data_IF_171034287741
#
_entry.id   IF_171034287741
#
_cell.length_a   1.000
_cell.length_b   1.000
_cell.length_c   1.000
_cell.angle_alpha   90.00
_cell.angle_beta   90.00
_cell.angle_gamma   90.00
#
_symmetry.space_group_name_H-M   'P 1'
#
loop_
_entity.id
_entity.type
_entity.pdbx_description
1 polymer ?
#
# COMPACT_ATOMS: atom_id res chain seq x y z
N UNK A 1 -6.07 22.02 14.95
CA UNK A 1 -5.34 20.65 14.64
C UNK A 1 -6.11 19.74 13.99
N UNK A 2 -6.04 19.29 13.06
CA UNK A 2 -5.89 18.18 12.36
C UNK A 2 -5.70 17.30 12.72
N UNK A 3 -6.71 15.82 12.94
CA UNK A 3 -6.14 14.25 13.49
C UNK A 3 -4.97 14.22 12.78
N UNK A 4 -4.28 13.54 13.65
CA UNK A 4 -2.80 12.72 12.99
C UNK A 4 -3.51 11.77 11.63
N UNK A 5 -2.07 12.06 10.61
CA UNK A 5 -2.70 10.95 9.01
C UNK A 5 -3.86 11.91 8.34
N UNK A 6 -4.65 12.67 8.69
CA UNK A 6 -5.50 13.86 8.04
C UNK A 6 -4.67 14.97 7.04
N UNK A 7 -4.90 14.39 5.58
CA UNK A 7 -3.93 15.33 4.84
C UNK A 7 -5.28 16.78 4.83
N UNK A 8 -4.57 18.41 4.84
CA UNK A 8 -5.78 19.43 4.49
C UNK A 8 -7.17 19.53 3.39
N UNK A 9 -7.97 19.71 3.79
CA UNK A 9 -9.05 20.03 2.97
C UNK A 9 -9.32 18.40 2.67
N UNK A 10 -9.43 17.29 3.18
CA UNK A 10 -9.79 15.98 3.00
C UNK A 10 -11.04 15.71 3.99
N UNK A 11 -12.37 15.39 4.13
CA UNK A 11 -13.03 14.51 5.24
C UNK A 11 -12.65 13.61 5.51
N UNK A 12 -11.57 12.26 4.57
CA UNK A 12 -11.14 11.29 4.78
C UNK A 12 -9.58 11.36 5.37
N UNK A 13 -9.71 10.26 5.99
CA UNK A 13 -8.05 10.03 6.65
C UNK A 13 -7.51 9.02 5.54
N UNK A 14 -8.36 8.38 4.56
CA UNK A 14 -7.85 6.92 3.53
C UNK A 14 -8.42 7.82 2.26
N UNK A 15 -7.68 7.59 1.26
CA UNK A 15 -7.94 7.59 0.36
C UNK A 15 -7.48 6.29 -0.67
N UNK A 16 -8.78 6.02 -1.48
CA UNK A 16 -9.29 4.95 -2.08
C UNK A 16 -8.40 4.52 -3.44
N UNK A 17 -7.99 3.52 -3.64
CA UNK A 17 -7.93 3.11 -4.95
C UNK A 17 -9.09 3.34 -5.56
N UNK A 18 -8.84 3.18 -7.43
CA UNK A 18 -10.05 3.12 -8.41
C UNK A 18 -10.31 1.43 -8.54
N UNK A 19 -11.83 1.46 -7.69
CA UNK A 19 -12.65 0.25 -7.66
C UNK A 19 -12.75 -0.82 -9.04
N UNK A 20 -12.77 -0.08 -10.06
CA UNK A 20 -12.76 -0.85 -11.49
C UNK A 20 -11.34 -1.36 -11.65
N UNK A 21 -10.22 -0.67 -11.36
CA UNK A 21 -8.65 -1.52 -11.33
C UNK A 21 -8.60 -2.39 -10.18
N UNK A 22 -8.93 -2.24 -9.10
CA UNK A 22 -9.49 -3.10 -8.40
C UNK A 22 -10.10 -4.52 -8.79
N UNK A 23 -11.24 -4.16 -9.01
CA UNK A 23 -12.03 -5.36 -9.91
C UNK A 23 -11.08 -6.28 -10.83
N UNK A 24 -10.58 -5.34 -11.89
CA UNK A 24 -10.05 -5.92 -13.09
C UNK A 24 -8.86 -7.29 -12.13
N UNK A 25 -7.84 -6.29 -10.69
CA UNK A 25 -6.95 -7.25 -10.47
C UNK A 25 -7.36 -8.66 -10.22
N UNK A 26 -8.78 -8.20 -9.09
CA UNK A 26 -9.28 -9.27 -8.09
C UNK A 26 -9.59 -10.59 -8.96
N UNK A 27 -10.38 -10.34 -10.91
CA UNK A 27 -10.71 -11.27 -11.51
C UNK A 27 -9.26 -11.66 -12.07
N UNK A 28 -8.39 -11.37 -12.04
CA UNK A 28 -7.51 -11.98 -12.40
C UNK A 28 -6.78 -12.63 -11.54
N UNK A 29 -6.77 -12.35 -10.57
CA UNK A 29 -6.22 -12.72 -8.92
C UNK A 29 -7.01 -12.70 -7.73
N UNK A 30 -7.68 -13.89 -7.93
CA UNK A 30 -8.72 -14.10 -6.90
C UNK A 30 -8.33 -13.96 -5.06
N UNK A 31 -7.05 -14.05 -4.96
CA UNK A 31 -6.38 -14.24 -3.36
C UNK A 31 -5.88 -12.84 -3.17
N UNK A 32 -5.69 -12.02 -4.23
CA UNK A 32 -5.28 -10.66 -3.69
C UNK A 32 -6.28 -10.10 -2.99
N UNK A 33 -5.49 -9.62 -1.82
CA UNK A 33 -6.39 -9.06 -0.63
C UNK A 33 -6.24 -7.60 -0.87
N UNK A 34 -7.68 -7.29 -0.80
CA UNK A 34 -7.84 -5.86 -0.23
C UNK A 34 -7.20 -4.89 1.00
N UNK A 35 -6.24 -4.09 1.68
CA UNK A 35 -5.76 -4.03 1.92
C UNK A 35 -5.54 -2.79 2.69
N UNK A 36 -5.74 -1.55 3.92
CA UNK A 36 -5.38 -0.64 4.45
C UNK A 36 -3.85 -0.73 4.82
N UNK A 37 -3.47 0.38 3.80
CA UNK A 37 -1.98 0.69 3.69
C UNK A 37 -1.56 2.30 4.81
N UNK A 38 -0.68 2.12 5.74
CA UNK A 38 -0.24 3.17 6.14
C UNK A 38 1.27 3.64 5.57
N UNK A 39 1.59 5.17 5.01
CA UNK A 39 2.53 5.49 4.21
C UNK A 39 3.13 6.54 4.70
N UNK A 40 3.84 6.37 5.06
CA UNK A 40 5.01 7.64 5.63
C UNK A 40 6.52 7.77 5.00
N UNK A 41 7.44 8.61 5.04
CA UNK A 41 8.77 8.97 4.79
C UNK A 41 9.71 8.46 5.50
N UNK A 42 9.30 6.92 5.68
CA UNK A 42 9.99 6.38 7.23
C UNK A 42 9.81 5.09 6.99
N UNK A 43 11.07 3.95 7.02
CA UNK A 43 11.39 2.53 6.84
C UNK A 43 11.04 2.58 8.66
N UNK A 44 9.84 1.60 8.53
CA UNK A 44 9.39 1.04 10.25
C UNK A 44 9.52 -0.34 10.23
N UNK A 45 11.09 -0.23 10.92
CA UNK A 45 11.39 -1.25 11.31
C UNK A 45 11.10 -2.47 12.66
N UNK A 46 10.93 -1.59 13.46
CA UNK A 46 10.16 -1.74 15.31
C UNK A 46 9.08 -2.14 15.30
N UNK A 47 8.92 -3.29 15.63
CA UNK A 47 7.82 -4.10 16.16
C UNK A 47 6.80 -3.48 16.92
N UNK A 48 6.37 -2.90 17.66
CA UNK A 48 6.09 -2.04 18.42
C UNK A 48 5.41 -1.14 17.99
N UNK A 49 5.91 -0.22 17.19
CA UNK A 49 6.21 0.88 16.10
C UNK A 49 4.74 0.53 15.14
N UNK A 50 5.37 -0.44 14.38
CA UNK A 50 4.52 -1.10 13.18
C UNK A 50 2.84 -1.46 14.05
N UNK A 51 2.57 -2.34 15.20
CA UNK A 51 1.53 -2.68 15.57
C UNK A 51 1.13 -1.05 16.50
N UNK A 52 1.94 -0.33 16.79
CA UNK A 52 0.94 1.11 17.57
C UNK A 52 0.16 1.80 15.77
N UNK A 53 1.23 1.85 14.87
CA UNK A 53 0.13 2.40 13.13
C UNK A 53 -0.90 1.18 12.85
N UNK A 54 -0.65 -0.12 13.07
CA UNK A 54 -1.94 -0.48 12.73
C UNK A 54 -2.93 -0.66 13.53
N UNK A 55 -2.41 -0.48 15.37
CA UNK A 55 -3.85 0.05 16.24
C UNK A 55 -4.52 1.10 15.70
N UNK A 56 -3.50 2.62 15.59
CA UNK A 56 -4.12 3.51 15.24
C UNK A 56 -4.48 3.90 13.59
N UNK A 57 -4.57 3.19 12.48
CA UNK A 57 -4.70 3.16 11.46
C UNK A 57 -5.67 2.23 10.74
N UNK A 58 -6.35 1.47 11.43
CA UNK A 58 -6.45 -0.05 11.16
C UNK A 58 -5.56 -0.29 9.51
N UNK A 59 -4.11 -0.05 9.84
CA UNK A 59 -3.66 -0.63 8.89
C UNK A 59 -2.98 -2.16 8.80
N UNK A 60 -3.01 -2.33 7.59
CA UNK A 60 -2.72 -4.08 7.55
C UNK A 60 -1.17 -4.07 7.24
N UNK A 61 -0.20 -2.93 6.02
CA UNK A 61 1.06 -2.86 5.65
C UNK A 61 1.29 -1.58 6.20
N UNK A 62 2.56 -1.25 6.12
CA UNK A 62 3.13 -0.02 5.68
C UNK A 62 4.96 0.54 4.83
N UNK A 63 3.90 1.40 4.31
CA UNK A 63 5.24 1.74 3.60
C UNK A 63 5.46 2.75 2.81
N UNK A 64 5.77 3.86 1.88
CA UNK A 64 6.78 5.00 1.86
C UNK A 64 6.18 6.05 1.15
N UNK A 65 5.51 5.18 0.00
CA UNK A 65 4.98 6.28 -1.33
C UNK A 65 3.58 6.15 -1.35
N UNK A 66 2.92 5.29 -1.02
CA UNK A 66 1.43 5.30 -1.43
C UNK A 66 0.55 6.20 -1.42
N UNK A 67 0.35 7.04 -0.16
CA UNK A 67 -0.56 8.40 0.16
C UNK A 67 -0.21 9.45 -0.43
N UNK A 68 0.99 9.67 -1.50
CA UNK A 68 1.99 10.44 -2.05
C UNK A 68 1.36 10.18 -3.55
N UNK A 69 1.75 9.68 -4.11
CA UNK A 69 0.87 8.84 -5.61
C UNK A 69 -0.35 8.77 -5.15
N UNK A 70 -1.38 8.36 -4.49
CA UNK A 70 -2.48 8.30 -4.63
C UNK A 70 -3.36 9.68 -4.31
N UNK A 71 -3.00 10.81 -3.70
CA UNK A 71 -3.54 11.81 -3.84
C UNK A 71 -2.89 12.99 -5.01
N UNK A 72 -2.10 12.58 -5.28
CA UNK A 72 -1.31 12.94 -6.63
C UNK A 72 -2.28 12.74 -7.69
N UNK A 73 -2.51 11.44 -8.19
CA UNK A 73 -3.89 10.97 -9.20
C UNK A 73 -4.96 11.38 -8.96
N UNK A 74 -5.86 11.29 -7.36
CA UNK A 74 -7.15 12.22 -7.26
C UNK A 74 -6.78 13.14 -7.38
N UNK A 75 -6.18 14.12 -7.33
CA UNK A 75 -5.89 15.66 -7.70
C UNK A 75 -6.09 15.75 -8.89
N UNK A 76 -5.21 14.98 -9.99
CA UNK A 76 -5.52 15.07 -11.13
C UNK A 76 -6.76 14.34 -12.06
N UNK A 77 -7.36 13.51 -11.22
CA UNK A 77 -8.54 13.06 -11.74
C UNK A 77 -7.76 11.05 -12.70
N UNK A 78 -6.92 11.15 -12.41
CA UNK A 78 -6.13 9.63 -12.70
C UNK A 78 -6.70 8.36 -11.89
N UNK A 79 -7.43 7.38 -12.71
CA UNK A 79 -7.20 6.04 -11.99
C UNK A 79 -6.02 5.74 -11.40
N UNK A 80 -5.55 5.14 -10.45
CA UNK A 80 -4.58 4.59 -9.68
C UNK A 80 -5.07 3.51 -9.15
N UNK A 81 -3.72 2.09 -9.32
CA UNK A 81 -4.25 1.38 -8.46
C UNK A 81 -2.64 0.72 -7.99
N UNK A 82 -2.28 0.50 -6.59
CA UNK A 82 -1.45 -0.22 -6.27
C UNK A 82 -1.26 -1.42 -6.08
N UNK A 83 -0.12 -1.97 -6.49
CA UNK A 83 -0.05 -4.05 -6.15
C UNK A 83 1.14 -3.39 -5.02
N UNK A 84 1.11 -4.57 -4.14
CA UNK A 84 2.22 -4.73 -3.37
C UNK A 84 2.41 -6.09 -2.85
N UNK A 85 3.54 -6.07 -2.39
CA UNK A 85 3.89 -7.59 -2.30
C UNK A 85 4.74 -7.51 -0.66
N UNK A 86 4.68 -8.03 0.35
CA UNK A 86 5.12 -7.80 1.60
C UNK A 86 6.64 -8.12 1.81
N UNK A 87 7.47 -7.89 2.19
CA UNK A 87 9.13 -8.51 1.92
C UNK A 87 9.74 -7.87 3.25
N UNK A 88 8.98 -7.81 4.81
CA UNK A 88 9.12 -8.17 6.08
C UNK A 88 8.00 -8.06 7.15
N UNK A 89 7.95 -8.75 7.59
CA UNK A 89 6.68 -9.33 8.89
C UNK A 89 6.75 -8.00 9.78
N UNK A 90 5.40 -8.71 10.93
CA UNK A 90 5.44 -7.56 11.94
C UNK A 90 6.82 -7.75 12.60
N UNK A 91 7.45 -8.71 13.36
CA UNK A 91 8.53 -9.17 13.69
C UNK A 91 9.81 -9.12 13.19
N UNK A 92 9.62 -9.14 11.59
CA UNK A 92 10.67 -8.74 10.87
C UNK A 92 11.45 -7.24 10.62
N UNK A 93 12.24 -6.98 9.67
CA UNK A 93 12.83 -5.31 9.88
C UNK A 93 13.32 -5.56 8.74
N UNK A 94 15.01 -4.81 9.03
CA UNK A 94 15.72 -4.85 7.65
C UNK A 94 16.58 -5.97 7.21
N UNK A 95 16.66 -7.43 7.85
CA UNK A 95 17.61 -8.27 7.53
C UNK A 95 16.67 -9.24 6.58
N UNK A 96 15.17 -9.30 7.35
CA UNK A 96 13.91 -9.93 6.45
C UNK A 96 13.94 -9.18 4.98
N UNK A 97 13.50 -7.43 5.03
CA UNK A 97 13.36 -7.37 3.77
C UNK A 97 14.73 -7.21 2.69
N UNK A 98 16.04 -7.45 3.22
CA UNK A 98 17.45 -7.52 2.25
C UNK A 98 17.04 -8.61 2.10
N UNK A 99 16.90 -9.97 2.11
CA UNK A 99 16.75 -11.33 1.84
C UNK A 99 15.27 -11.18 1.12
N UNK A 100 14.47 -10.55 0.92
CA UNK A 100 12.73 -10.92 0.38
C UNK A 100 12.69 -9.98 -0.64
N UNK A 101 13.22 -8.15 -0.73
CA UNK A 101 12.36 -7.31 -2.02
C UNK A 101 13.02 -8.21 -2.67
N UNK A 102 13.62 -8.57 -3.22
CA UNK A 102 14.12 -9.23 -4.75
C UNK A 102 13.09 -10.19 -5.41
N UNK A 103 12.83 -11.02 -4.14
CA UNK A 103 11.75 -12.07 -4.90
C UNK A 103 10.22 -11.71 -4.82
N UNK A 104 10.15 -10.50 -3.76
CA UNK A 104 8.60 -9.93 -3.65
C UNK A 104 8.72 -8.63 -4.69
N UNK A 105 9.58 -8.44 -5.17
CA UNK A 105 9.71 -7.10 -6.56
C UNK A 105 9.77 -8.25 -7.27
N UNK A 106 9.42 -9.03 -7.83
CA UNK A 106 9.46 -9.79 -8.73
C UNK A 106 7.94 -10.78 -9.15
N UNK A 107 7.64 -10.85 -8.13
CA UNK A 107 6.21 -11.23 -7.87
C UNK A 107 5.44 -9.93 -8.15
N UNK A 108 5.53 -8.62 -7.29
CA UNK A 108 4.63 -7.69 -7.57
C UNK A 108 4.65 -7.42 -9.20
N UNK A 109 6.24 -7.25 -9.74
CA UNK A 109 6.29 -6.76 -11.42
C UNK A 109 5.19 -7.71 -12.09
N UNK A 110 5.09 -9.45 -11.87
CA UNK A 110 4.49 -10.23 -12.94
C UNK A 110 3.63 -9.80 -12.59
N UNK A 111 2.72 -9.90 -11.44
CA UNK A 111 1.14 -9.79 -11.26
C UNK A 111 0.74 -7.82 -11.75
N UNK A 112 1.68 -7.32 -11.69
CA UNK A 112 1.47 -5.82 -12.52
C UNK A 112 1.10 -5.70 -14.00
N UNK A 113 2.30 -6.48 -14.62
CA UNK A 113 2.27 -6.26 -15.60
C UNK A 113 1.51 -7.09 -16.35
N UNK A 114 0.80 -8.51 -15.95
CA UNK A 114 -0.39 -9.45 -16.31
C UNK A 114 -1.91 -8.90 -15.97
N UNK A 115 -2.01 -7.88 -14.90
CA UNK A 115 -2.98 -6.91 -14.71
C UNK A 115 -2.97 -5.72 -16.30
N UNK A 116 -1.65 -5.05 -16.54
CA UNK A 116 -1.54 -4.02 -17.63
C UNK A 116 -2.17 -4.43 -18.86
N UNK A 117 -1.80 -6.08 -18.92
CA UNK A 117 -2.05 -6.49 -20.26
C UNK A 117 -3.50 -6.69 -20.58
N UNK A 118 -4.45 -6.64 -19.29
CA UNK A 118 -6.05 -6.49 -19.53
C UNK A 118 -6.21 -5.38 -19.42
N UNK A 119 -6.10 -4.44 -19.60
CA UNK A 119 -5.99 -2.78 -19.50
C UNK A 119 -6.30 -2.27 -21.28
#
# INVERSE_FOLDING_TARGET
>A
HHPQGQYPGTDSLYFEADKNLIGIAKKLYPDLKTVTCASADKFVADPNEKRAISAKFSADICEMESAGILITCNRNNIPCLMIKTVSDSVEGGKEEFDLQVEASANVCFDITDNIIKLL
#
